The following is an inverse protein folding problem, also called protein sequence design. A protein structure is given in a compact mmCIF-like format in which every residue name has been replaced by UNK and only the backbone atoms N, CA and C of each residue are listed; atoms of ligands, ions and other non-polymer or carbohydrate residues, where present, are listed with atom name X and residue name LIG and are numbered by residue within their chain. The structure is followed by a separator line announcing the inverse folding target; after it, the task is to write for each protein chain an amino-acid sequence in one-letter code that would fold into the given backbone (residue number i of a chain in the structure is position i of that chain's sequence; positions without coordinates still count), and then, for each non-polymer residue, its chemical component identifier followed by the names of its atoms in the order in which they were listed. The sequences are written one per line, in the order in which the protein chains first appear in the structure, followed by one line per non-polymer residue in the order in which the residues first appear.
data_IF_150999912763
#
_entry.id   IF_150999912763
#
_cell.length_a   1.000
_cell.length_b   1.000
_cell.length_c   1.000
_cell.angle_alpha   90.00
_cell.angle_beta   90.00
_cell.angle_gamma   90.00
#
_symmetry.space_group_name_H-M   'P 1'
#
loop_
_entity.id
_entity.type
_entity.pdbx_description
1 polymer ?
#
# COMPACT_ATOMS: atom_id res chain seq x y z
N UNK A 1 20.24 -11.48 0.41
CA UNK A 1 18.57 -10.93 0.61
C UNK A 1 19.19 -9.73 -0.66
N UNK A 2 17.83 -10.65 -1.34
CA UNK A 2 16.82 -10.06 -2.22
C UNK A 2 15.91 -9.10 -1.63
N UNK A 3 15.63 -8.07 -2.94
CA UNK A 3 14.72 -7.25 -2.60
C UNK A 3 13.74 -7.16 -4.32
N UNK A 4 12.62 -6.39 -4.17
CA UNK A 4 11.84 -6.55 -4.90
C UNK A 4 10.99 -5.29 -5.01
N UNK A 5 10.92 -4.63 -5.87
CA UNK A 5 10.14 -3.12 -6.71
C UNK A 5 8.61 -3.39 -6.73
N UNK A 6 7.83 -3.37 -5.64
CA UNK A 6 6.51 -3.05 -5.58
C UNK A 6 5.48 -1.79 -5.87
N UNK A 7 4.76 -2.08 -6.95
CA UNK A 7 3.53 -0.92 -7.12
C UNK A 7 2.52 -0.74 -6.76
N UNK A 8 2.30 -0.15 -5.29
CA UNK A 8 0.52 -0.36 -4.78
C UNK A 8 -0.23 0.16 -5.93
N UNK A 9 -1.32 -0.01 -5.84
CA UNK A 9 -2.06 0.44 -6.99
C UNK A 9 -3.72 0.66 -5.96
N UNK A 10 -4.12 1.84 -5.58
CA UNK A 10 -5.73 2.26 -4.56
C UNK A 10 -6.47 2.82 -5.83
N UNK A 11 -7.68 2.55 -5.75
CA UNK A 11 -8.96 3.69 -6.47
C UNK A 11 -9.74 4.04 -4.56
N UNK A 12 -9.00 5.45 -4.73
CA UNK A 12 -10.02 6.74 -3.77
C UNK A 12 -10.69 7.64 -4.35
N UNK A 13 -12.04 7.78 -3.78
CA UNK A 13 -12.67 8.45 -4.38
C UNK A 13 -12.79 10.00 -3.96
N UNK A 14 -12.41 10.70 -5.12
CA UNK A 14 -11.94 12.25 -4.65
C UNK A 14 -12.71 13.10 -3.46
N UNK A 15 -13.79 12.70 -3.13
CA UNK A 15 -14.46 13.12 -2.34
C UNK A 15 -14.30 12.31 -1.19
N UNK A 16 -13.67 11.47 -0.83
CA UNK A 16 -13.38 11.04 0.51
C UNK A 16 -11.71 11.89 0.47
N UNK A 17 -10.69 11.39 -0.26
CA UNK A 17 -9.83 12.38 0.08
C UNK A 17 -10.12 13.92 -0.18
N UNK A 18 -10.53 14.68 -0.65
CA UNK A 18 -10.35 16.38 -0.51
C UNK A 18 -9.10 16.82 -0.86
N UNK A 19 -8.90 17.71 0.47
CA UNK A 19 -7.65 18.42 0.81
C UNK A 19 -6.58 17.37 1.45
N UNK A 20 -7.08 16.41 1.25
CA UNK A 20 -5.71 15.15 2.69
C UNK A 20 -4.82 14.49 1.48
N UNK A 21 -4.18 13.61 1.90
CA UNK A 21 -3.11 12.87 0.85
C UNK A 21 -3.32 11.84 1.66
N UNK A 22 -2.90 11.08 0.34
CA UNK A 22 -2.98 9.39 0.13
C UNK A 22 -1.66 8.48 0.45
N UNK A 23 -1.58 7.66 1.70
CA UNK A 23 -0.58 7.05 2.01
C UNK A 23 -0.83 5.36 2.52
N UNK A 24 0.08 4.81 1.93
CA UNK A 24 0.23 3.46 2.70
C UNK A 24 0.90 3.13 4.09
N UNK A 25 0.50 2.53 5.02
CA UNK A 25 1.17 1.94 5.93
C UNK A 25 0.97 0.49 6.41
N UNK A 26 1.99 -0.09 7.09
CA UNK A 26 2.00 -1.19 7.13
C UNK A 26 3.03 -1.89 8.12
N UNK A 27 3.00 -3.07 8.78
CA UNK A 27 3.41 -3.95 9.98
C UNK A 27 5.32 -3.87 9.78
N UNK A 28 5.68 -3.48 8.28
CA UNK A 28 7.01 -3.55 8.68
C UNK A 28 7.97 -2.21 8.36
N UNK A 29 9.07 -2.31 8.74
CA UNK A 29 9.70 -0.86 8.29
C UNK A 29 9.51 0.08 7.30
N UNK A 30 9.62 -0.51 5.89
CA UNK A 30 9.33 -0.26 4.69
C UNK A 30 7.89 0.60 4.26
N UNK A 31 6.84 0.33 5.25
CA UNK A 31 5.92 0.67 5.08
C UNK A 31 5.32 1.40 6.65
N UNK A 32 6.41 1.64 7.45
CA UNK A 32 6.28 2.54 8.78
C UNK A 32 6.05 2.39 9.91
N UNK A 33 5.74 0.91 9.58
CA UNK A 33 5.30 -0.05 11.42
C UNK A 33 3.79 0.81 11.82
N UNK A 34 2.89 1.12 11.06
CA UNK A 34 2.01 1.61 11.32
C UNK A 34 1.90 2.79 11.44
N UNK A 35 2.91 4.02 11.61
CA UNK A 35 2.89 5.05 11.96
C UNK A 35 2.88 5.83 10.57
N UNK A 36 2.94 7.37 11.00
CA UNK A 36 2.32 8.32 9.83
C UNK A 36 3.53 8.96 8.85
N UNK A 37 4.50 7.78 8.67
CA UNK A 37 5.56 7.57 8.07
C UNK A 37 5.20 6.81 6.88
N UNK A 38 4.22 6.58 6.59
CA UNK A 38 4.05 5.80 5.64
C UNK A 38 4.40 6.30 4.18
N UNK A 39 4.07 5.31 3.31
CA UNK A 39 4.59 5.90 1.66
C UNK A 39 3.49 6.67 1.03
N UNK A 40 3.59 7.84 0.94
CA UNK A 40 2.70 8.35 0.02
C UNK A 40 2.59 8.15 -1.43
N UNK A 41 1.13 8.05 -1.50
CA UNK A 41 0.86 7.37 -3.04
C UNK A 41 1.17 9.16 -4.12
N UNK A 42 0.68 9.23 -5.24
CA UNK A 42 0.72 9.67 -6.06
C UNK A 42 -0.44 9.62 -7.14
N UNK A 43 -1.09 10.55 -7.30
CA UNK A 43 -2.23 10.88 -8.48
C UNK A 43 -2.20 10.50 -9.54
N UNK A 44 -2.90 9.15 -10.20
CA UNK A 44 -2.53 8.82 -11.49
C UNK A 44 -3.05 10.27 -12.71
N UNK A 45 -1.93 10.49 -13.69
CA UNK A 45 -2.47 11.73 -14.89
C UNK A 45 -3.48 11.07 -15.49
N UNK A 46 -4.34 10.10 -15.49
CA UNK A 46 -4.96 9.70 -16.19
C UNK A 46 -6.79 9.54 -15.44
N UNK A 47 -6.92 9.23 -14.34
CA UNK A 47 -8.15 9.56 -13.14
C UNK A 47 -7.21 9.54 -11.86
N UNK A 48 -8.39 10.94 -11.63
CA UNK A 48 -8.00 11.49 -10.39
C UNK A 48 -8.91 10.63 -8.99
N UNK A 49 -8.92 9.47 -9.12
CA UNK A 49 -8.93 8.10 -8.07
C UNK A 49 -8.57 7.35 -8.08
N UNK A 50 -7.59 7.46 -9.35
CA UNK A 50 -6.63 6.31 -9.22
C UNK A 50 -5.03 6.80 -8.30
N UNK A 51 -4.24 5.94 -7.59
CA UNK A 51 -3.18 6.37 -7.21
C UNK A 51 -2.38 5.50 -7.25
N UNK A 52 -0.99 5.47 -7.34
CA UNK A 52 0.03 4.48 -6.94
C UNK A 52 1.46 5.06 -6.00
N UNK A 53 1.61 4.10 -5.41
CA UNK A 53 2.95 3.75 -4.61
C UNK A 53 4.03 2.96 -5.36
N UNK A 54 5.40 3.11 -5.51
CA UNK A 54 6.51 2.11 -5.50
C UNK A 54 7.27 1.97 -4.68
N UNK A 55 7.84 1.24 -4.04
CA UNK A 55 8.16 1.17 -2.74
C UNK A 55 9.34 -0.24 -3.13
N UNK A 56 10.77 -0.34 -2.70
CA UNK A 56 11.42 -1.52 -2.61
C UNK A 56 11.33 -2.28 -1.20
N UNK A 57 10.95 -3.84 -1.60
CA UNK A 57 10.20 -4.41 -0.27
C UNK A 57 11.55 -5.90 0.28
N UNK A 58 11.97 -5.81 1.09
CA UNK A 58 12.87 -6.76 1.42
C UNK A 58 12.89 -8.04 1.41
N UNK A 59 11.95 -8.41 -0.09
CA UNK A 59 11.15 -9.80 -0.27
C UNK A 59 12.24 -10.07 -1.71
N UNK A 60 12.34 -11.20 -1.73
CA UNK A 60 12.58 -12.07 -2.80
C UNK A 60 11.26 -12.01 -3.86
N UNK A 61 11.50 -12.21 -4.95
CA UNK A 61 10.20 -12.61 -5.94
C UNK A 61 9.96 -13.96 -5.47
N UNK A 62 8.47 -14.44 -6.00
CA UNK A 62 7.90 -15.89 -5.80
C UNK A 62 8.20 -16.39 -3.82
N UNK A 63 8.48 -15.30 -3.31
CA UNK A 63 8.52 -15.52 -1.80
C UNK A 63 7.48 -15.63 -1.34
N UNK A 64 6.80 -17.02 -0.55
CA UNK A 64 5.53 -17.07 -0.62
C UNK A 64 5.78 -17.97 1.66
N UNK A 65 4.83 -17.34 1.99
CA UNK A 65 4.49 -17.81 3.24
C UNK A 65 3.79 -19.16 3.62
N UNK A 66 3.54 -19.66 5.09
CA UNK A 66 2.34 -20.74 4.84
C UNK A 66 1.13 -20.42 4.85
N UNK A 67 0.50 -20.99 5.07
CA UNK A 67 -1.15 -21.29 5.17
C UNK A 67 -1.47 -20.59 6.93
N UNK A 68 -1.47 -19.55 7.41
CA UNK A 68 -1.70 -18.30 8.29
C UNK A 68 -0.77 -17.60 8.79
N UNK A 69 0.41 -17.78 8.44
CA UNK A 69 1.57 -16.47 7.93
C UNK A 69 1.13 -15.12 7.28
N UNK A 70 1.70 -13.79 7.29
CA UNK A 70 1.66 -12.73 6.26
C UNK A 70 3.45 -12.55 6.25
N UNK A 71 3.93 -12.13 4.96
CA UNK A 71 4.72 -11.70 4.68
C UNK A 71 4.88 -10.24 5.64
N UNK A 72 3.64 -9.48 5.19
CA UNK A 72 3.44 -8.24 5.97
C UNK A 72 2.08 -8.11 5.57
N UNK A 73 1.56 -7.33 6.19
CA UNK A 73 -0.03 -6.10 6.40
C UNK A 73 0.30 -5.04 6.19
N UNK A 74 -0.71 -4.56 4.99
CA UNK A 74 -1.13 -3.16 5.01
C UNK A 74 -2.52 -2.56 5.15
N UNK A 75 -2.65 -1.31 5.08
CA UNK A 75 -3.82 -0.76 4.68
C UNK A 75 -2.96 0.78 4.09
N UNK A 76 -3.67 1.15 3.29
CA UNK A 76 -4.24 2.82 2.78
C UNK A 76 -4.78 3.61 3.49
N UNK A 77 -4.36 4.54 3.89
CA UNK A 77 -5.22 5.81 4.84
C UNK A 77 -5.00 7.24 4.10
N UNK A 78 -6.13 7.99 4.47
CA UNK A 78 -6.48 9.41 4.12
C UNK A 78 -5.95 9.96 5.27
N UNK A 79 -5.01 11.58 4.84
CA UNK A 79 -4.17 11.89 5.67
C UNK A 79 -4.81 13.32 5.63
N UNK A 80 -5.26 13.59 6.35
CA UNK A 80 -6.50 15.38 6.47
C UNK A 80 -5.97 16.37 7.69
N UNK A 81 -4.51 16.84 7.46
CA UNK A 81 -4.10 17.20 8.69
C UNK A 81 -3.34 16.60 9.67
N UNK A 82 -4.08 16.49 10.48
CA UNK A 82 -3.92 15.86 12.35
C UNK A 82 -5.27 14.82 12.37
N UNK A 83 -6.10 14.60 10.83
CA UNK A 83 -7.03 13.07 11.25
C UNK A 83 -6.13 12.04 10.38
N UNK A 84 -6.28 11.27 10.57
CA UNK A 84 -6.09 9.24 9.92
C UNK A 84 -6.95 8.81 9.87
N UNK A 85 -7.48 8.73 8.54
CA UNK A 85 -8.59 7.36 8.39
C UNK A 85 -7.70 6.42 7.53
N UNK A 86 -7.86 5.18 8.16
CA UNK A 86 -7.77 3.95 7.18
C UNK A 86 -8.68 3.08 6.60
N UNK A 87 -8.22 2.67 6.02
CA UNK A 87 -9.47 1.80 4.95
C UNK A 87 -10.32 1.01 6.02
N UNK A 88 -11.52 0.58 5.29
CA UNK A 88 -12.44 -0.15 6.06
C UNK A 88 -11.83 -1.51 6.28
N UNK A 89 -12.45 -2.51 6.83
CA UNK A 89 -12.41 -3.97 6.81
C UNK A 89 -10.99 -4.23 7.80
N UNK A 90 -10.48 -5.33 6.98
CA UNK A 90 -8.97 -5.98 8.13
C UNK A 90 -8.11 -5.57 7.36
N UNK A 91 -6.87 -5.95 7.69
CA UNK A 91 -5.61 -5.34 7.46
C UNK A 91 -5.36 -6.49 6.04
N UNK A 92 -4.80 -5.41 4.71
CA UNK A 92 -4.43 -6.67 3.48
C UNK A 92 -3.33 -7.64 3.82
N UNK A 93 -3.58 -8.68 3.94
CA UNK A 93 -2.28 -9.22 4.54
C UNK A 93 -1.66 -10.00 3.10
N UNK A 94 -0.52 -9.99 2.62
CA UNK A 94 0.44 -9.92 1.44
C UNK A 94 0.91 -11.68 1.97
N UNK A 95 0.72 -12.75 0.83
CA UNK A 95 1.18 -14.07 1.86
C UNK A 95 1.92 -14.75 0.31
N UNK A 96 2.38 -14.08 -0.62
CA UNK A 96 3.28 -14.44 -2.24
C UNK A 96 3.52 -12.82 -2.61
N UNK A 97 4.67 -13.08 -2.60
CA UNK A 97 5.12 -12.18 -3.64
C UNK A 97 5.07 -12.45 -5.07
N UNK A 98 4.66 -12.26 -5.98
CA UNK A 98 4.50 -12.78 -7.46
C UNK A 98 4.50 -11.51 -8.37
N UNK A 99 4.90 -11.59 -9.59
CA UNK A 99 4.85 -9.84 -10.95
C UNK A 99 3.03 -10.53 -11.18
N UNK A 100 2.16 -9.96 -10.61
CA UNK A 100 0.77 -9.68 -11.03
C UNK A 100 0.99 -9.06 -12.74
N UNK A 101 0.94 -9.44 -13.37
CA UNK A 101 0.24 -8.53 -14.56
C UNK A 101 -1.49 -8.49 -14.97
N UNK A 102 -2.03 -7.11 -14.88
CA UNK A 102 -3.47 -6.94 -15.40
C UNK A 102 -3.19 -6.85 -16.78
N UNK A 103 -3.64 -7.92 -17.72
CA UNK A 103 -4.29 -7.80 -18.88
C UNK A 103 -5.76 -6.44 -19.10
N UNK A 104 -5.03 -5.31 -19.73
CA UNK A 104 -6.41 -4.20 -19.71
C UNK A 104 -7.18 -5.08 -21.03
#
# INVERSE_FOLDING_TARGET
RGSCTITFHVVVQTSEVGDGVVSIQGNIPELGNWQRSGIYFTQSPFSSEDWYATVELPFEMNKRVKWNESLFDYKYVIEKGSEVVFEDGDNRSVTHIKEEFYDV
#
